data_IF_407264124983
#
_entry.id   IF_407264124983
#
_cell.length_a   1.000
_cell.length_b   1.000
_cell.length_c   1.000
_cell.angle_alpha   90.00
_cell.angle_beta   90.00
_cell.angle_gamma   90.00
#
_symmetry.space_group_name_H-M   'P 1'
#
loop_
_entity.id
_entity.type
_entity.pdbx_description
1 polymer ?
#
# COMPACT_ATOMS: atom_id res chain seq x y z
N UNK A 1 -10.79 15.65 -20.54
CA UNK A 1 -11.11 16.18 -19.54
C UNK A 1 -11.01 14.78 -18.74
N UNK A 2 -10.19 14.77 -17.95
CA UNK A 2 -9.74 13.30 -17.69
C UNK A 2 -8.83 13.74 -15.88
N UNK A 3 -8.57 14.68 -15.47
CA UNK A 3 -8.15 14.68 -13.85
C UNK A 3 -8.93 14.80 -12.86
N UNK A 4 -10.18 15.14 -13.27
CA UNK A 4 -11.26 15.11 -12.11
C UNK A 4 -11.90 13.39 -11.56
N UNK A 5 -11.53 12.70 -11.95
CA UNK A 5 -12.31 11.47 -12.13
C UNK A 5 -11.32 10.20 -11.30
N UNK A 6 -10.20 10.53 -11.41
CA UNK A 6 -9.08 10.05 -10.67
C UNK A 6 -8.83 10.37 -9.60
N UNK A 7 -8.89 11.52 -9.24
CA UNK A 7 -8.61 12.04 -7.75
C UNK A 7 -9.75 11.52 -6.78
N UNK A 8 -10.66 11.48 -7.38
CA UNK A 8 -11.68 10.73 -6.21
C UNK A 8 -11.28 9.13 -5.58
N UNK A 9 -10.53 8.88 -6.88
CA UNK A 9 -10.43 6.86 -6.92
C UNK A 9 -9.24 6.71 -5.74
N UNK A 10 -8.42 7.45 -6.12
CA UNK A 10 -6.93 7.53 -5.16
C UNK A 10 -7.72 7.91 -4.19
N UNK A 11 -8.15 8.96 -3.72
CA UNK A 11 -8.55 9.16 -2.25
C UNK A 11 -9.50 8.45 -1.27
N UNK A 12 -10.08 7.40 -2.36
CA UNK A 12 -11.16 6.16 -1.84
C UNK A 12 -10.63 5.17 -1.17
N UNK A 13 -9.88 4.66 -2.39
CA UNK A 13 -8.45 3.23 -2.06
C UNK A 13 -7.42 4.00 -0.57
N UNK A 14 -7.10 5.26 -0.64
CA UNK A 14 -6.56 5.57 0.47
C UNK A 14 -6.76 5.47 2.14
N UNK A 15 -8.70 5.71 1.55
CA UNK A 15 -9.34 5.73 2.79
C UNK A 15 -9.48 4.21 3.45
N UNK A 16 -9.48 3.05 2.40
CA UNK A 16 -9.31 2.20 2.42
C UNK A 16 -8.63 1.35 3.09
N UNK A 17 -7.52 1.64 2.69
CA UNK A 17 -5.94 0.92 2.92
C UNK A 17 -5.74 1.90 4.55
N UNK A 18 -5.94 2.85 4.63
CA UNK A 18 -5.81 3.27 6.31
C UNK A 18 -6.52 2.83 7.32
N UNK A 19 -8.01 1.89 6.66
CA UNK A 19 -9.26 1.33 7.81
C UNK A 19 -8.29 -0.21 7.60
N UNK A 20 -8.00 -0.65 6.56
CA UNK A 20 -7.82 -1.92 6.40
C UNK A 20 -6.36 -1.95 7.65
N UNK A 21 -5.11 -1.41 7.61
CA UNK A 21 -4.43 -0.98 8.61
C UNK A 21 -4.70 -0.87 9.96
N UNK A 22 -5.74 0.00 10.27
CA UNK A 22 -6.18 0.23 11.46
C UNK A 22 -6.72 -0.58 12.07
N UNK A 23 -7.67 -1.93 11.43
CA UNK A 23 -8.24 -3.16 12.05
C UNK A 23 -6.96 -4.34 11.88
N UNK A 24 -5.67 -4.07 11.89
CA UNK A 24 -4.24 -4.56 12.05
C UNK A 24 -4.26 -5.74 10.55
N UNK A 25 -5.05 -5.55 9.98
CA UNK A 25 -5.02 -6.48 8.08
C UNK A 25 -3.63 -6.38 8.25
N UNK A 26 -2.94 -7.70 7.37
CA UNK A 26 -1.35 -8.27 7.18
C UNK A 26 -0.78 -7.10 5.95
N UNK A 27 -0.16 -6.31 6.05
CA UNK A 27 0.60 -5.72 4.83
C UNK A 27 0.79 -6.34 3.35
N UNK A 28 0.93 -7.85 3.50
CA UNK A 28 0.93 -8.23 2.27
C UNK A 28 -0.49 -8.75 1.29
N UNK A 29 -1.55 -8.75 2.53
CA UNK A 29 -2.82 -8.68 1.89
C UNK A 29 -3.17 -7.61 1.35
N UNK A 30 -2.53 -6.35 1.82
CA UNK A 30 -3.27 -4.84 1.44
C UNK A 30 -2.66 -5.08 0.11
N UNK A 31 -1.12 -4.99 0.02
CA UNK A 31 -0.43 -4.88 -1.03
C UNK A 31 -0.72 -5.31 -1.83
N UNK A 32 -1.52 -7.33 -1.96
CA UNK A 32 -1.62 -7.85 -3.07
C UNK A 32 -3.30 -7.11 -3.12
N UNK A 33 -4.11 -6.67 -2.85
CA UNK A 33 -5.20 -6.08 -2.74
C UNK A 33 -4.99 -4.66 -3.54
N UNK A 34 -4.06 -3.76 -3.13
CA UNK A 34 -3.58 -2.73 -4.02
C UNK A 34 -2.91 -2.92 -5.62
N UNK A 35 -2.56 -4.23 -5.47
CA UNK A 35 -2.07 -5.00 -7.03
C UNK A 35 -3.05 -5.25 -8.29
N UNK A 36 -3.99 -5.50 -7.37
CA UNK A 36 -5.40 -6.28 -7.95
C UNK A 36 -6.13 -5.30 -8.55
N UNK A 37 -6.02 -3.47 -7.92
CA UNK A 37 -6.89 -3.04 -8.57
C UNK A 37 -6.38 -2.18 -9.75
N UNK A 38 -7.75 -2.72 -10.73
CA UNK A 38 -7.08 -2.53 -12.34
C UNK A 38 -7.32 -1.02 -12.85
N UNK A 39 -8.25 -0.08 -11.78
CA UNK A 39 -8.25 1.05 -12.29
C UNK A 39 -7.37 2.11 -11.86
N UNK A 40 -6.47 1.83 -11.05
CA UNK A 40 -5.51 2.40 -10.83
C UNK A 40 -3.31 2.38 -11.69
N UNK A 41 -3.64 3.66 -11.78
CA UNK A 41 -2.03 3.42 -12.74
C UNK A 41 -0.63 2.42 -11.84
N UNK A 42 0.33 2.33 -11.92
CA UNK A 42 1.58 1.84 -11.06
C UNK A 42 1.42 3.14 -10.56
N UNK A 43 2.00 4.03 -10.90
CA UNK A 43 2.16 5.73 -10.01
C UNK A 43 1.23 5.32 -8.74
N UNK A 44 0.04 5.22 -9.01
CA UNK A 44 -1.15 5.41 -8.07
C UNK A 44 -1.05 3.90 -7.09
N UNK A 45 -0.48 3.11 -7.44
CA UNK A 45 -0.43 1.58 -6.96
C UNK A 45 0.91 2.01 -6.06
N UNK A 46 1.92 2.55 -6.23
CA UNK A 46 2.82 2.64 -5.78
C UNK A 46 2.82 3.42 -4.64
N UNK A 47 2.35 5.09 -4.88
CA UNK A 47 1.82 5.97 -3.81
C UNK A 47 0.61 5.09 -2.74
N UNK A 48 0.01 4.39 -3.03
CA UNK A 48 -0.75 3.41 -2.19
C UNK A 48 0.03 2.95 -1.24
N UNK A 49 0.93 2.22 -1.91
CA UNK A 49 1.98 1.41 -1.16
C UNK A 49 2.69 1.98 -0.35
N UNK A 50 3.73 2.85 -1.30
CA UNK A 50 4.11 3.68 0.08
C UNK A 50 3.60 4.12 1.53
N UNK A 51 2.33 4.70 1.08
CA UNK A 51 1.61 4.71 2.21
C UNK A 51 1.22 4.28 3.28
N UNK A 52 0.49 2.84 3.07
CA UNK A 52 0.24 1.49 3.62
C UNK A 52 1.71 1.58 4.43
N UNK A 53 2.99 1.67 3.95
CA UNK A 53 4.29 1.27 4.30
C UNK A 53 4.33 2.10 5.63
N UNK A 54 4.31 3.25 5.11
CA UNK A 54 4.46 4.42 6.07
C UNK A 54 3.81 4.33 7.54
N UNK A 55 2.27 3.57 7.16
CA UNK A 55 1.55 3.09 8.52
C UNK A 55 2.47 2.34 9.35
N UNK A 56 2.80 1.70 9.05
CA UNK A 56 3.55 0.20 10.16
C UNK A 56 4.45 0.86 10.88
N UNK A 57 5.00 -0.12 11.66
CA UNK A 57 5.64 0.26 12.96
C UNK A 57 7.30 0.31 12.48
N UNK A 58 7.99 1.17 12.44
CA UNK A 58 9.69 1.19 11.99
C UNK A 58 10.48 0.10 12.43
N UNK A 59 10.17 -0.30 13.57
CA UNK A 59 10.96 -1.53 13.72
C UNK A 59 10.42 -2.91 12.95
N UNK A 60 9.26 -3.02 12.63
CA UNK A 60 8.63 -4.01 11.83
C UNK A 60 9.16 -4.12 10.40
N UNK A 61 9.53 -2.83 9.50
CA UNK A 61 9.75 -2.61 8.61
C UNK A 61 10.81 -3.28 8.64
N UNK A 62 11.67 -2.53 9.20
CA UNK A 62 13.01 -2.92 9.18
C UNK A 62 13.96 -4.29 9.35
N UNK A 63 12.47 -4.90 10.07
CA UNK A 63 12.96 -6.67 10.55
C UNK A 63 12.70 -7.21 9.09
N UNK A 64 11.21 -7.03 8.91
CA UNK A 64 10.94 -7.35 7.47
C UNK A 64 12.03 -7.30 6.70
N UNK A 65 12.44 -6.34 6.05
CA UNK A 65 13.57 -5.68 5.03
C UNK A 65 14.63 -6.32 4.93
N UNK A 66 15.24 -6.76 6.35
CA UNK A 66 16.58 -7.83 6.52
C UNK A 66 16.04 -8.95 6.58
N UNK A 67 14.69 -9.45 6.85
CA UNK A 67 14.56 -11.05 6.78
C UNK A 67 14.69 -11.06 5.07
N UNK A 68 14.14 -10.23 4.15
CA UNK A 68 13.96 -10.17 3.07
C UNK A 68 15.35 -10.25 1.90
N UNK A 69 16.45 -9.36 2.53
CA UNK A 69 17.85 -9.34 1.97
C UNK A 69 18.55 -10.28 2.48
N UNK A 70 18.13 -10.92 3.51
CA UNK A 70 19.07 -12.14 3.88
C UNK A 70 18.68 -13.17 3.32
N UNK A 71 17.91 -13.22 2.40
CA UNK A 71 16.75 -14.52 2.24
C UNK A 71 17.40 -14.50 0.56
N UNK A 72 17.75 -13.30 0.07
CA UNK A 72 18.63 -13.20 -0.91
C UNK A 72 20.24 -13.13 -1.22
N UNK A 73 21.01 -12.55 -0.26
CA UNK A 73 22.10 -13.02 -0.08
C UNK A 73 22.62 -14.42 -0.11
#
# INVERSE_FOLDING_TARGET
MSGTQRIPALTMYRAEVSWLMEQGERFGEIEDGIDRIVDLTEDEKATLWLFAFSLRNPCDQQRDARGHLAAVE
#
